data_IF_251004796794
#
_entry.id   IF_251004796794
#
_cell.length_a   1.000
_cell.length_b   1.000
_cell.length_c   1.000
_cell.angle_alpha   90.00
_cell.angle_beta   90.00
_cell.angle_gamma   90.00
#
_symmetry.space_group_name_H-M   'P 1'
#
loop_
_entity.id
_entity.type
_entity.pdbx_description
1 polymer ?
#
# COMPACT_ATOMS: atom_id res chain seq x y z
N UNK A 1 17.98 7.41 8.22
CA UNK A 1 18.94 8.26 8.87
C UNK A 1 19.08 8.15 10.45
N UNK A 2 20.60 7.84 10.71
CA UNK A 2 20.78 7.25 12.17
C UNK A 2 21.12 8.62 12.75
N UNK A 3 20.03 9.37 12.77
CA UNK A 3 19.97 10.19 13.89
C UNK A 3 18.68 10.56 15.06
N UNK A 4 19.01 11.21 15.82
CA UNK A 4 17.41 11.22 16.36
C UNK A 4 17.10 12.96 16.46
N UNK A 5 15.48 13.19 16.25
CA UNK A 5 15.09 14.69 16.77
C UNK A 5 14.52 14.88 17.78
N UNK A 6 15.08 16.30 18.49
CA UNK A 6 14.73 16.69 20.05
C UNK A 6 13.48 17.63 19.75
N UNK A 7 12.46 17.02 20.06
CA UNK A 7 11.31 18.00 19.80
C UNK A 7 10.76 19.06 21.51
N UNK A 8 11.05 20.09 21.16
CA UNK A 8 10.79 20.87 22.65
C UNK A 8 9.55 21.56 22.44
N UNK A 9 8.10 21.92 23.18
CA UNK A 9 7.52 22.41 23.79
C UNK A 9 6.76 22.58 24.96
N UNK A 10 6.31 23.89 24.86
CA UNK A 10 5.83 24.18 26.48
C UNK A 10 4.08 24.94 26.13
N UNK A 11 3.57 23.88 27.15
CA UNK A 11 2.22 24.29 27.50
C UNK A 11 1.67 25.38 28.37
N UNK A 12 0.89 26.22 28.61
CA UNK A 12 0.43 26.98 29.15
C UNK A 12 -1.21 27.04 29.99
N UNK A 13 -1.64 26.57 30.52
CA UNK A 13 -2.82 26.57 30.93
C UNK A 13 -3.14 27.95 31.20
N UNK A 14 -3.89 28.73 30.70
CA UNK A 14 -4.34 30.09 31.65
C UNK A 14 -5.65 30.18 31.84
N UNK A 15 -6.23 29.32 32.39
CA UNK A 15 -7.60 28.73 32.81
C UNK A 15 -7.57 28.68 34.72
N UNK A 16 -8.32 28.47 34.87
CA UNK A 16 -8.77 28.10 36.33
C UNK A 16 -9.07 26.89 36.88
N UNK A 17 -9.40 25.81 35.59
CA UNK A 17 -9.05 24.60 36.08
C UNK A 17 -8.09 23.77 35.09
N UNK A 18 -8.15 22.26 36.09
CA UNK A 18 -6.81 21.57 35.30
C UNK A 18 -7.20 21.31 33.79
N UNK A 19 -6.43 21.01 32.88
CA UNK A 19 -6.47 21.30 31.51
C UNK A 19 -5.95 19.41 31.67
N UNK A 20 -6.43 18.75 30.81
CA UNK A 20 -6.26 16.83 30.19
C UNK A 20 -6.48 17.20 28.66
N UNK A 21 -5.12 17.02 28.36
CA UNK A 21 -5.14 16.17 26.83
C UNK A 21 -4.66 15.50 26.43
N UNK A 22 -4.76 14.64 24.94
CA UNK A 22 -3.64 13.70 24.32
C UNK A 22 -2.91 14.72 23.45
N UNK A 23 -1.69 13.94 23.17
CA UNK A 23 -0.64 14.43 22.29
C UNK A 23 -0.08 13.58 21.62
N UNK A 24 -0.83 12.98 20.02
CA UNK A 24 -0.63 12.38 19.77
C UNK A 24 0.50 12.48 18.88
N UNK A 25 1.44 11.86 18.23
CA UNK A 25 2.35 11.23 17.36
C UNK A 25 2.31 11.01 15.87
N UNK A 26 1.45 11.40 14.77
CA UNK A 26 0.65 11.25 14.21
C UNK A 26 1.79 10.74 12.74
N UNK A 27 2.50 9.52 13.40
CA UNK A 27 3.23 8.50 12.21
C UNK A 27 3.11 7.33 13.17
N UNK A 28 2.72 6.03 12.47
CA UNK A 28 2.58 4.79 13.38
C UNK A 28 3.90 4.30 13.39
N UNK A 29 4.68 4.52 12.09
CA UNK A 29 6.24 3.88 11.58
C UNK A 29 7.16 4.14 12.55
N UNK A 30 7.03 5.61 13.40
CA UNK A 30 8.46 5.79 13.77
C UNK A 30 9.09 5.23 14.85
N UNK A 31 10.34 4.65 14.93
CA UNK A 31 10.90 3.49 15.59
C UNK A 31 10.83 3.46 17.23
N UNK A 32 11.25 4.78 17.50
CA UNK A 32 11.14 4.77 19.07
C UNK A 32 10.65 6.25 19.14
N UNK A 33 10.17 6.53 20.45
CA UNK A 33 9.27 7.61 20.47
C UNK A 33 9.76 8.02 22.17
N UNK A 34 10.72 8.93 22.86
CA UNK A 34 10.18 9.03 24.00
C UNK A 34 10.35 10.50 24.14
N UNK A 35 8.94 10.41 25.32
CA UNK A 35 8.25 11.59 25.87
C UNK A 35 8.19 12.22 27.23
N UNK A 36 9.13 12.97 27.43
CA UNK A 36 9.59 13.55 28.48
C UNK A 36 8.57 14.23 29.57
N UNK A 37 8.37 13.98 30.46
CA UNK A 37 7.54 15.07 31.23
C UNK A 37 8.34 15.79 32.31
N UNK A 38 9.38 17.02 31.82
CA UNK A 38 10.28 17.92 32.89
C UNK A 38 9.46 17.90 34.21
N UNK A 39 8.53 18.07 34.15
CA UNK A 39 7.62 18.54 35.91
C UNK A 39 7.36 17.38 36.42
N UNK A 40 7.59 15.95 36.36
CA UNK A 40 7.00 14.70 36.84
C UNK A 40 8.98 14.06 37.29
N UNK A 41 9.71 14.38 36.52
CA UNK A 41 10.95 13.47 36.22
C UNK A 41 10.24 12.44 35.77
N UNK A 42 9.39 12.06 34.50
CA UNK A 42 8.73 10.86 34.10
C UNK A 42 9.10 10.76 31.93
N UNK A 43 9.60 9.54 31.95
CA UNK A 43 9.46 8.90 30.33
C UNK A 43 8.56 7.96 29.99
N UNK A 44 8.02 8.45 29.17
CA UNK A 44 7.07 7.12 28.32
C UNK A 44 7.30 7.08 27.00
N UNK A 45 7.92 5.80 27.05
CA UNK A 45 8.00 5.50 25.62
C UNK A 45 7.28 4.81 24.91
N UNK A 46 7.18 4.75 23.61
CA UNK A 46 6.40 4.24 22.72
C UNK A 46 7.31 4.51 21.33
N UNK A 47 6.37 3.60 20.02
CA UNK A 47 7.00 3.69 18.87
C UNK A 47 6.91 2.19 18.01
N UNK A 48 6.95 1.88 16.90
CA UNK A 48 6.88 0.57 16.93
C UNK A 48 7.96 -0.83 17.48
N UNK A 49 9.04 -0.26 18.06
CA UNK A 49 9.82 -1.21 18.12
C UNK A 49 9.79 -1.11 20.21
N UNK A 50 9.23 -0.37 20.43
CA UNK A 50 8.78 -0.06 21.86
C UNK A 50 7.21 -0.10 22.20
N UNK A 51 6.23 -0.43 21.34
CA UNK A 51 4.81 -0.71 21.31
C UNK A 51 4.24 -1.00 23.05
N UNK A 52 3.38 -0.29 23.76
CA UNK A 52 2.46 -1.14 24.69
C UNK A 52 1.60 -1.96 24.23
N UNK A 53 1.80 -3.02 24.75
CA UNK A 53 0.84 -4.25 24.90
C UNK A 53 -0.45 -3.45 24.89
N UNK A 54 -1.17 -4.09 24.42
CA UNK A 54 -2.59 -3.28 24.47
C UNK A 54 -2.78 -1.53 24.02
N UNK A 55 -2.23 -1.22 23.30
CA UNK A 55 -2.47 0.19 22.34
C UNK A 55 -3.17 0.07 21.88
N UNK A 56 -4.53 1.00 21.83
CA UNK A 56 -5.43 0.92 21.05
C UNK A 56 -5.70 1.95 20.07
N UNK A 57 -5.19 2.43 19.70
CA UNK A 57 -4.68 3.62 18.67
C UNK A 57 -4.06 2.98 18.12
N UNK A 58 -3.78 3.58 16.77
CA UNK A 58 -2.65 3.53 15.39
C UNK A 58 -1.49 4.31 15.49
N UNK A 59 -1.91 5.40 16.18
CA UNK A 59 -0.66 6.76 16.25
C UNK A 59 -0.37 6.38 17.72
N UNK A 60 0.59 6.77 18.15
CA UNK A 60 1.27 6.96 19.66
C UNK A 60 0.76 7.82 20.48
N UNK A 61 -0.01 8.05 21.69
CA UNK A 61 -0.68 9.14 22.52
C UNK A 61 0.37 9.15 23.95
N UNK A 62 0.29 9.86 24.27
CA UNK A 62 0.66 10.65 25.82
C UNK A 62 -0.30 11.37 26.10
N UNK A 63 -0.58 11.34 27.64
CA UNK A 63 -1.43 11.73 28.27
C UNK A 63 -1.08 12.90 28.50
N UNK A 64 -1.32 14.13 29.00
CA UNK A 64 -0.84 15.34 29.60
C UNK A 64 -1.77 16.09 30.53
N UNK A 65 -1.03 16.58 31.93
CA UNK A 65 -2.38 17.37 32.35
C UNK A 65 -0.88 18.41 32.77
N UNK A 66 -1.92 19.39 32.74
CA UNK A 66 -1.51 20.85 32.70
C UNK A 66 -2.26 21.56 34.11
N UNK A 67 -2.55 21.86 35.27
CA UNK A 67 -2.64 22.57 36.50
C UNK A 67 -3.55 23.59 36.06
N UNK A 68 -4.12 24.28 37.22
CA UNK A 68 -4.52 25.88 36.96
C UNK A 68 -3.24 26.78 36.68
N UNK A 69 -3.09 27.99 35.78
CA UNK A 69 -2.17 28.74 35.81
C UNK A 69 -0.77 28.14 35.38
N UNK A 70 -0.55 27.07 35.51
CA UNK A 70 0.43 25.80 35.19
C UNK A 70 1.20 26.35 34.21
N UNK A 71 2.58 26.58 33.70
CA UNK A 71 3.32 25.70 32.32
C UNK A 71 4.43 24.66 32.50
N UNK A 72 4.58 24.06 31.59
CA UNK A 72 4.92 22.38 31.01
C UNK A 72 5.48 22.45 30.26
N UNK A 73 6.63 22.09 30.35
CA UNK A 73 7.74 22.10 29.40
C UNK A 73 7.87 20.45 29.16
N UNK A 74 7.97 20.14 27.56
CA UNK A 74 8.09 18.51 27.41
C UNK A 74 8.67 18.46 26.23
N UNK A 75 9.54 17.48 26.34
CA UNK A 75 10.33 16.91 25.14
C UNK A 75 9.96 15.60 24.68
N UNK A 76 10.35 15.84 23.29
CA UNK A 76 10.44 14.24 23.02
C UNK A 76 11.34 14.05 21.93
N UNK A 77 11.63 13.12 22.11
CA UNK A 77 12.99 11.99 21.19
C UNK A 77 12.47 10.95 20.25
N UNK A 78 12.62 12.11 18.75
CA UNK A 78 12.22 10.55 18.37
C UNK A 78 13.29 10.34 17.06
N UNK A 79 13.00 8.52 17.00
CA UNK A 79 14.33 8.41 15.76
C UNK A 79 13.46 7.08 14.60
N UNK A 80 13.76 7.45 13.18
CA UNK A 80 13.28 6.34 12.74
C UNK A 80 14.24 5.64 11.93
N UNK A 81 14.45 4.02 12.06
CA UNK A 81 15.24 3.46 10.77
C UNK A 81 14.68 2.78 9.61
N UNK A 82 13.43 2.43 9.58
CA UNK A 82 12.59 1.94 8.55
C UNK A 82 12.35 2.68 7.95
N UNK A 83 11.20 3.72 8.23
CA UNK A 83 10.78 4.69 7.55
C UNK A 83 11.42 6.55 7.06
N UNK A 84 11.15 7.11 6.38
CA UNK A 84 11.21 8.28 6.51
C UNK A 84 10.74 8.78 7.50
N UNK A 85 11.17 9.68 8.20
CA UNK A 85 10.66 10.26 9.19
C UNK A 85 9.97 11.81 8.92
N UNK A 86 8.60 11.23 9.36
CA UNK A 86 7.58 12.59 9.43
C UNK A 86 7.24 12.75 10.83
N UNK A 87 7.45 13.97 11.90
CA UNK A 87 6.62 14.21 12.45
C UNK A 87 5.70 15.77 12.36
N UNK A 88 4.45 14.71 13.22
CA UNK A 88 3.61 15.38 13.08
C UNK A 88 2.89 15.67 14.60
N UNK A 89 2.85 16.41 15.35
CA UNK A 89 2.24 16.35 16.58
C UNK A 89 0.64 17.13 16.38
N UNK A 90 -0.27 16.21 17.19
CA UNK A 90 -1.55 17.04 17.05
C UNK A 90 -1.97 16.87 18.84
N UNK A 91 -2.67 17.94 18.89
CA UNK A 91 -3.34 17.51 20.43
C UNK A 91 -4.68 17.76 20.67
N UNK A 92 -5.31 17.11 21.33
CA UNK A 92 -6.51 16.81 21.29
C UNK A 92 -7.64 16.37 22.69
N UNK A 93 -8.47 17.00 22.49
CA UNK A 93 -9.25 16.26 23.65
C UNK A 93 -9.67 14.92 23.71
N UNK A 94 -9.53 14.50 24.74
CA UNK A 94 -10.06 12.73 24.72
C UNK A 94 -11.57 12.25 23.93
N UNK A 95 -11.84 12.82 24.05
CA UNK A 95 -13.58 12.28 23.33
C UNK A 95 -13.50 12.77 21.78
N UNK A 96 -12.64 13.90 21.59
CA UNK A 96 -12.55 13.95 20.30
C UNK A 96 -11.45 13.39 19.74
N UNK A 97 -10.23 12.84 19.91
CA UNK A 97 -9.47 11.54 19.41
C UNK A 97 -9.97 10.65 19.49
N UNK A 98 -10.70 9.80 20.35
CA UNK A 98 -11.15 8.47 19.76
C UNK A 98 -12.61 8.81 19.11
N UNK A 99 -13.49 9.79 18.91
CA UNK A 99 -14.01 9.78 17.52
C UNK A 99 -13.71 9.85 16.50
N UNK A 100 -12.47 10.98 16.34
CA UNK A 100 -11.44 11.10 14.92
C UNK A 100 -10.63 9.69 14.68
N UNK A 101 -10.68 8.92 15.78
CA UNK A 101 -10.13 7.70 16.04
C UNK A 101 -10.79 6.31 15.12
N UNK A 102 -11.66 6.08 15.59
CA UNK A 102 -13.22 5.54 14.96
C UNK A 102 -13.37 5.79 13.63
N UNK A 103 -13.31 6.95 13.11
CA UNK A 103 -13.81 7.79 11.70
C UNK A 103 -12.62 6.85 10.95
N UNK A 104 -11.26 6.89 11.69
CA UNK A 104 -10.45 6.99 10.46
C UNK A 104 -10.45 5.15 10.35
N UNK A 105 -10.12 4.65 11.52
CA UNK A 105 -10.60 2.56 11.43
C UNK A 105 -11.64 2.26 10.35
N UNK A 106 -12.98 3.53 10.60
CA UNK A 106 -13.97 2.61 9.86
C UNK A 106 -14.06 2.86 8.27
N UNK A 107 -13.23 4.19 8.29
CA UNK A 107 -12.82 4.27 6.59
C UNK A 107 -11.73 3.44 5.73
N UNK A 108 -11.00 3.06 6.84
CA UNK A 108 -9.54 2.30 6.76
C UNK A 108 -10.25 0.55 6.57
N UNK A 109 -11.39 0.12 7.57
CA UNK A 109 -12.18 -0.91 7.49
C UNK A 109 -12.79 -1.37 5.92
N UNK A 110 -13.40 0.03 5.85
CA UNK A 110 -13.93 0.09 4.34
C UNK A 110 -13.37 0.03 3.34
N UNK A 111 -12.09 0.23 3.14
CA UNK A 111 -10.86 -0.02 2.03
C UNK A 111 -10.11 -1.65 2.23
N UNK A 112 -10.03 -1.95 3.15
CA UNK A 112 -9.70 -3.50 3.30
C UNK A 112 -10.80 -4.37 3.02
N UNK A 113 -11.74 -4.22 3.54
CA UNK A 113 -13.22 -5.08 3.12
C UNK A 113 -13.54 -5.30 1.48
N UNK A 114 -13.32 -3.96 0.78
CA UNK A 114 -13.65 -3.82 -0.62
C UNK A 114 -11.95 -4.12 -1.81
N UNK A 115 -11.19 -4.06 -0.77
CA UNK A 115 -10.10 -4.94 -1.50
C UNK A 115 -10.32 -6.07 -1.31
N UNK A 116 -10.53 -7.25 0.12
CA UNK A 116 -11.00 -8.21 0.10
C UNK A 116 -11.54 -8.95 -0.41
N UNK A 117 -13.33 -8.39 -1.18
CA UNK A 117 -14.04 -8.37 -1.79
C UNK A 117 -13.61 -9.04 -3.33
N UNK A 118 -13.16 -7.92 -3.75
CA UNK A 118 -12.41 -7.77 -5.01
C UNK A 118 -11.69 -9.00 -5.06
N UNK A 119 -10.89 -9.44 -4.06
CA UNK A 119 -9.60 -10.76 -4.17
C UNK A 119 -10.83 -11.73 -4.39
N UNK A 120 -11.72 -11.99 -3.69
CA UNK A 120 -12.62 -12.97 -3.36
C UNK A 120 -13.30 -13.04 -4.94
N UNK A 121 -13.65 -12.37 -5.34
CA UNK A 121 -14.38 -12.23 -6.52
C UNK A 121 -13.48 -12.65 -7.39
N UNK A 122 -12.03 -12.24 -7.99
CA UNK A 122 -11.05 -12.74 -8.65
C UNK A 122 -10.71 -14.00 -8.75
N UNK A 123 -10.63 -14.61 -7.30
CA UNK A 123 -10.10 -15.73 -6.81
C UNK A 123 -11.04 -17.01 -7.55
N UNK A 124 -12.73 -16.31 -7.10
CA UNK A 124 -13.86 -17.36 -7.51
C UNK A 124 -13.30 -17.55 -9.33
N UNK A 125 -13.85 -16.33 -9.79
CA UNK A 125 -12.92 -16.57 -11.29
C UNK A 125 -11.64 -17.10 -11.62
N UNK A 126 -11.03 -17.23 -11.36
CA UNK A 126 -10.01 -17.92 -11.50
C UNK A 126 -9.67 -19.27 -11.69
N UNK A 127 -10.68 -19.85 -10.33
CA UNK A 127 -10.83 -21.22 -9.96
C UNK A 127 -11.99 -21.96 -11.32
N UNK A 128 -13.14 -21.15 -11.81
CA UNK A 128 -13.22 -21.33 -12.83
C UNK A 128 -12.87 -21.45 -14.19
N UNK A 129 -12.10 -20.24 -14.55
CA UNK A 129 -11.60 -19.88 -15.56
C UNK A 129 -9.79 -20.58 -16.10
N UNK A 130 -9.65 -20.69 -15.10
CA UNK A 130 -8.16 -21.47 -15.12
C UNK A 130 -7.08 -20.24 -15.77
N UNK A 131 -7.61 -18.95 -16.20
CA UNK A 131 -6.83 -17.76 -16.89
C UNK A 131 -6.12 -17.39 -15.55
N UNK A 132 -4.15 -17.77 -15.58
CA UNK A 132 -3.75 -17.18 -14.55
C UNK A 132 -3.52 -15.37 -14.61
N UNK A 133 -3.67 -14.79 -14.99
CA UNK A 133 -4.16 -13.46 -15.02
C UNK A 133 -4.95 -13.13 -13.82
N UNK A 134 -5.99 -14.07 -13.82
CA UNK A 134 -6.61 -13.55 -12.24
C UNK A 134 -6.02 -14.23 -11.46
N UNK A 135 -5.14 -15.31 -11.03
CA UNK A 135 -4.48 -15.64 -9.97
C UNK A 135 -3.34 -14.13 -9.63
N UNK A 136 -2.12 -13.59 -10.77
CA UNK A 136 -1.62 -13.11 -10.20
C UNK A 136 -2.52 -11.41 -9.93
N UNK A 137 -3.42 -11.57 -10.47
CA UNK A 137 -3.96 -10.23 -9.87
C UNK A 137 -4.88 -10.00 -8.42
N UNK A 138 -4.98 -11.40 -8.46
CA UNK A 138 -5.76 -11.56 -6.61
C UNK A 138 -4.61 -11.33 -5.88
N UNK A 139 -3.42 -12.12 -6.18
CA UNK A 139 -1.67 -12.04 -5.18
C UNK A 139 -0.96 -10.38 -5.36
N UNK A 140 -1.64 -9.52 -6.60
CA UNK A 140 -1.35 -8.32 -6.35
C UNK A 140 -2.83 -7.46 -5.41
N UNK A 141 -3.53 -7.43 -5.51
CA UNK A 141 -4.45 -7.20 -4.65
C UNK A 141 -3.70 -7.60 -3.00
N UNK A 142 -3.86 -8.76 -2.91
CA UNK A 142 -3.10 -9.17 -1.51
C UNK A 142 -2.18 -9.17 -1.54
N UNK A 143 -0.97 -8.34 -2.48
CA UNK A 143 -0.10 -7.61 -2.09
C UNK A 143 0.13 -6.10 -1.40
N UNK A 144 -1.26 -5.77 -1.98
CA UNK A 144 -1.51 -3.98 -1.72
C UNK A 144 -2.47 -3.88 -0.13
N UNK A 145 -3.17 -5.23 0.24
CA UNK A 145 -3.55 -5.09 1.19
C UNK A 145 -2.37 -5.01 2.08
N UNK A 146 -1.62 -6.05 1.88
CA UNK A 146 -0.40 -6.38 2.85
C UNK A 146 0.15 -5.19 3.24
N UNK A 147 0.96 -4.37 1.88
CA UNK A 147 1.62 -3.17 1.68
C UNK A 147 0.73 -2.27 3.12
N UNK A 148 -0.62 -1.79 2.35
CA UNK A 148 -1.33 -0.77 3.13
C UNK A 148 -1.77 -1.75 4.94
N UNK A 149 -1.77 -2.40 5.19
CA UNK A 149 -2.15 -3.26 6.50
C UNK A 149 -0.50 -2.47 7.41
N UNK A 150 0.38 -2.36 7.21
CA UNK A 150 1.65 -2.45 7.56
C UNK A 150 2.15 -0.72 7.69
N UNK A 151 1.57 -0.26 6.19
CA UNK A 151 1.92 1.57 6.28
C UNK A 151 1.04 1.95 6.44
N UNK A 152 -0.64 1.50 7.23
CA UNK A 152 -1.19 2.39 7.86
C UNK A 152 -1.35 2.28 9.42
N UNK A 153 -0.58 1.33 9.50
CA UNK A 153 -0.28 1.02 11.02
C UNK A 153 -1.42 0.19 11.57
N UNK A 154 -2.47 -0.35 11.06
CA UNK A 154 -3.79 -1.05 11.88
C UNK A 154 -3.28 -2.28 12.01
N UNK A 155 -2.07 -2.95 11.38
CA UNK A 155 -1.35 -4.31 11.54
C UNK A 155 -1.26 -4.68 12.94
N UNK A 156 -0.71 -3.67 13.44
CA UNK A 156 0.04 -3.76 14.71
C UNK A 156 -0.80 -3.37 16.07
N UNK A 157 -2.06 -3.15 15.80
CA UNK A 157 -3.11 -3.09 16.49
C UNK A 157 -3.90 -3.90 16.83
N UNK A 158 -4.01 -4.78 16.23
CA UNK A 158 -4.66 -6.20 16.05
C UNK A 158 -3.90 -7.36 16.42
N UNK A 159 -2.95 -7.41 16.50
CA UNK A 159 -1.80 -7.91 16.86
C UNK A 159 -0.52 -8.36 17.59
N UNK A 160 -1.16 -9.62 19.08
CA UNK A 160 -0.74 -9.08 20.63
C UNK A 160 0.51 -9.49 20.80
N UNK A 161 1.00 -10.27 19.60
CA UNK A 161 2.55 -11.20 19.68
C UNK A 161 3.74 -10.57 19.14
N UNK A 162 4.62 -9.93 20.22
CA UNK A 162 5.57 -9.45 19.91
C UNK A 162 6.65 -9.84 18.92
N UNK A 163 6.92 -11.19 18.78
CA UNK A 163 7.50 -12.18 18.05
C UNK A 163 6.93 -12.68 16.85
N UNK A 164 5.96 -11.92 16.37
CA UNK A 164 5.33 -12.16 15.58
C UNK A 164 5.25 -10.61 15.16
N UNK A 165 4.93 -9.49 15.82
CA UNK A 165 5.44 -8.22 15.18
C UNK A 165 6.66 -8.37 14.31
N UNK A 166 7.93 -8.42 15.61
CA UNK A 166 9.16 -8.61 15.44
C UNK A 166 9.29 -9.58 13.37
N UNK A 167 8.78 -10.44 13.77
CA UNK A 167 9.23 -11.50 12.65
C UNK A 167 8.81 -9.90 10.70
N UNK A 168 7.38 -9.58 11.35
CA UNK A 168 6.97 -8.76 10.39
C UNK A 168 7.61 -7.82 9.77
N UNK A 169 8.54 -6.80 10.90
CA UNK A 169 9.08 -5.81 10.77
C UNK A 169 10.68 -6.28 10.31
N UNK A 170 10.82 -7.62 10.55
CA UNK A 170 11.79 -7.46 10.17
C UNK A 170 11.89 -8.11 8.40
N UNK A 171 10.55 -8.60 8.00
CA UNK A 171 10.62 -8.51 6.49
C UNK A 171 9.36 -7.30 6.03
N UNK A 172 9.35 -6.46 6.98
CA UNK A 172 8.56 -5.31 6.04
C UNK A 172 9.14 -5.50 4.68
N UNK A 173 10.26 -5.22 4.58
CA UNK A 173 10.54 -5.34 2.73
C UNK A 173 9.53 -5.50 1.85
N UNK A 174 9.03 -6.74 2.25
CA UNK A 174 8.05 -7.51 1.20
C UNK A 174 7.34 -7.09 1.38
N UNK A 175 6.61 -6.40 2.11
CA UNK A 175 5.46 -5.09 1.74
C UNK A 175 5.16 -4.24 0.21
N UNK A 176 6.90 -3.42 0.08
CA UNK A 176 6.92 -2.74 -0.87
C UNK A 176 6.92 -3.43 -2.42
N UNK A 177 7.90 -5.12 -2.20
CA UNK A 177 8.07 -5.34 -3.50
C UNK A 177 7.08 -6.46 -4.14
N UNK A 178 6.25 -7.01 -2.83
CA UNK A 178 5.17 -8.18 -3.70
C UNK A 178 4.37 -7.58 -4.40
N UNK A 179 4.06 -6.22 -4.03
CA UNK A 179 2.49 -5.66 -4.96
C UNK A 179 3.59 -5.56 -6.59
N UNK A 180 4.69 -5.12 -6.38
CA UNK A 180 5.15 -4.66 -7.92
C UNK A 180 5.74 -6.03 -8.33
N UNK A 181 5.90 -7.21 -7.73
CA UNK A 181 6.51 -8.44 -8.34
C UNK A 181 5.21 -8.92 -9.34
N UNK A 182 4.07 -8.77 -8.02
CA UNK A 182 2.65 -9.23 -9.00
C UNK A 182 1.81 -8.55 -9.89
N UNK A 183 1.72 -7.50 -9.61
CA UNK A 183 1.68 -6.58 -11.22
C UNK A 183 2.38 -7.05 -12.11
N UNK A 184 3.78 -7.12 -11.89
CA UNK A 184 4.59 -7.45 -13.54
C UNK A 184 3.92 -8.88 -13.72
N UNK A 185 3.72 -10.00 -13.04
CA UNK A 185 2.94 -10.96 -13.37
C UNK A 185 1.90 -10.25 -14.40
N UNK A 186 0.95 -10.38 -13.38
CA UNK A 186 0.02 -9.83 -14.26
C UNK A 186 -0.11 -9.34 -15.45
N UNK A 187 0.59 -7.93 -15.43
CA UNK A 187 0.68 -7.43 -16.88
C UNK A 187 1.51 -8.68 -18.14
N UNK A 188 2.47 -9.14 -17.78
CA UNK A 188 3.00 -10.15 -18.25
C UNK A 188 1.82 -11.08 -19.10
N UNK A 189 0.82 -11.70 -18.58
CA UNK A 189 0.00 -12.69 -18.67
C UNK A 189 -1.07 -12.17 -19.28
N UNK A 190 -1.40 -10.81 -18.67
CA UNK A 190 -2.99 -10.09 -19.10
C UNK A 190 -2.64 -9.31 -20.61
N UNK A 191 -0.96 -8.90 -20.69
CA UNK A 191 -0.70 -8.42 -21.86
C UNK A 191 -0.14 -8.82 -22.96
N UNK A 192 -0.47 -10.81 -22.26
CA UNK A 192 0.07 -11.47 -23.74
C UNK A 192 1.63 -11.30 -24.22
N UNK A 193 2.44 -10.58 -23.42
CA UNK A 193 3.48 -10.13 -23.28
C UNK A 193 4.28 -11.50 -24.60
N UNK A 194 4.18 -12.59 -24.82
CA UNK A 194 4.94 -13.34 -25.38
C UNK A 194 4.85 -12.81 -27.37
N UNK A 195 3.67 -11.83 -27.65
CA UNK A 195 3.53 -11.61 -29.10
C UNK A 195 4.72 -10.19 -29.02
N UNK A 196 5.34 -10.01 -27.94
CA UNK A 196 6.40 -8.73 -28.17
C UNK A 196 7.57 -9.82 -27.20
N UNK A 197 8.57 -10.61 -27.95
CA UNK A 197 9.43 -11.16 -27.52
C UNK A 197 10.56 -10.56 -26.74
N UNK A 198 11.04 -9.18 -27.94
CA UNK A 198 12.16 -8.30 -26.83
C UNK A 198 11.58 -8.15 -25.03
N UNK A 199 10.37 -7.29 -24.95
CA UNK A 199 9.64 -7.03 -23.68
C UNK A 199 9.79 -8.40 -22.78
N UNK A 200 9.40 -9.38 -24.16
CA UNK A 200 9.29 -10.51 -22.92
C UNK A 200 10.54 -10.95 -21.97
N UNK A 201 11.41 -11.07 -23.18
CA UNK A 201 12.85 -11.80 -22.58
C UNK A 201 13.19 -11.02 -21.41
N UNK A 202 13.01 -9.50 -21.56
CA UNK A 202 13.57 -8.50 -20.49
C UNK A 202 12.78 -8.79 -19.33
N UNK A 203 11.51 -8.86 -19.37
CA UNK A 203 10.85 -9.07 -18.60
C UNK A 203 11.23 -10.21 -17.70
N UNK A 204 11.01 -11.38 -18.20
CA UNK A 204 11.51 -12.38 -17.59
C UNK A 204 12.77 -12.27 -16.79
N UNK A 205 14.16 -11.66 -17.68
CA UNK A 205 15.42 -11.24 -16.83
C UNK A 205 15.01 -10.66 -15.49
N UNK A 206 14.30 -9.57 -15.46
CA UNK A 206 13.90 -8.85 -14.38
C UNK A 206 13.30 -9.30 -13.20
N UNK A 207 12.13 -10.35 -13.96
CA UNK A 207 11.93 -11.11 -12.09
C UNK A 207 12.12 -11.85 -11.96
N UNK A 208 13.42 -12.44 -12.52
CA UNK A 208 14.49 -13.36 -11.78
C UNK A 208 15.38 -12.94 -11.24
N UNK A 209 16.17 -11.72 -11.71
CA UNK A 209 16.74 -11.15 -10.75
C UNK A 209 16.54 -10.16 -9.73
N UNK A 210 15.14 -9.66 -9.61
CA UNK A 210 14.72 -8.64 -8.74
C UNK A 210 14.79 -10.07 -7.56
N UNK A 211 14.38 -11.33 -6.92
CA UNK A 211 14.86 -11.69 -5.70
C UNK A 211 16.42 -11.43 -5.26
N UNK A 212 17.22 -11.61 -6.14
CA UNK A 212 18.66 -11.90 -6.16
C UNK A 212 19.17 -10.69 -5.88
N UNK A 213 18.63 -9.36 -6.05
CA UNK A 213 19.06 -8.02 -6.14
C UNK A 213 18.41 -7.67 -4.91
N UNK A 214 17.36 -8.07 -4.18
CA UNK A 214 16.68 -7.74 -2.69
C UNK A 214 17.12 -8.70 -1.88
N UNK A 215 17.31 -10.05 -1.54
CA UNK A 215 17.62 -11.28 -0.61
C UNK A 215 19.21 -11.00 -0.70
N UNK A 216 20.06 -10.58 -2.03
CA UNK A 216 21.53 -10.78 -1.41
C UNK A 216 22.13 -9.48 -0.55
N UNK A 217 21.71 -7.75 -0.82
CA UNK A 217 22.25 -7.43 0.18
C UNK A 217 21.64 -7.17 1.44
N UNK A 218 19.96 -7.74 1.58
CA UNK A 218 19.37 -7.96 2.93
C UNK A 218 20.28 -9.06 3.69
N UNK A 219 20.84 -10.07 3.27
CA UNK A 219 21.40 -11.04 3.90
C UNK A 219 22.80 -10.44 4.26
N UNK A 220 23.23 -9.75 3.54
CA UNK A 220 24.72 -9.30 3.43
C UNK A 220 24.52 -7.94 4.63
N UNK A 221 23.90 -7.41 5.48
CA UNK A 221 23.31 -6.38 5.88
C UNK A 221 23.56 -5.00 5.94
N UNK A 222 23.16 -5.28 4.39
CA UNK A 222 22.67 -3.65 3.54
C UNK A 222 21.65 -3.33 3.44
N UNK A 223 21.21 -1.99 3.82
CA UNK A 223 19.66 -1.04 3.78
C UNK A 223 18.80 -2.02 2.85
N UNK A 224 17.75 -1.41 2.89
CA UNK A 224 17.15 -1.60 1.70
C UNK A 224 17.14 -0.72 0.35
N UNK A 225 18.08 -0.07 0.13
CA UNK A 225 18.57 0.98 -1.00
C UNK A 225 17.59 -0.14 -2.43
N UNK A 226 18.21 -1.58 -2.46
CA UNK A 226 18.21 -1.62 -3.25
C UNK A 226 17.33 -2.42 -3.86
N UNK A 227 15.92 -2.81 -2.98
CA UNK A 227 14.85 -2.69 -3.45
C UNK A 227 14.27 -2.11 -4.29
N UNK A 228 14.35 -0.30 -3.56
CA UNK A 228 13.42 0.61 -3.97
C UNK A 228 13.83 1.05 -5.26
N UNK A 229 15.63 0.69 -5.68
CA UNK A 229 15.73 0.88 -7.05
C UNK A 229 15.45 -0.29 -7.96
N UNK A 230 14.79 -1.07 -7.79
CA UNK A 230 14.40 -2.22 -8.51
C UNK A 230 13.08 -2.36 -8.56
N UNK A 231 12.30 -1.99 -7.36
CA UNK A 231 10.89 -1.38 -7.78
C UNK A 231 10.49 -0.20 -8.66
N UNK A 232 11.52 0.60 -9.08
CA UNK A 232 11.48 1.43 -9.61
C UNK A 232 11.63 1.36 -11.52
N UNK A 233 12.69 0.12 -11.52
CA UNK A 233 12.80 -0.35 -12.47
C UNK A 233 11.64 -0.89 -13.12
N UNK A 234 11.68 -1.82 -12.41
CA UNK A 234 9.93 -2.40 -12.86
C UNK A 234 9.23 -2.08 -13.11
N UNK A 235 8.80 -0.38 -12.41
CA UNK A 235 7.74 0.21 -12.81
C UNK A 235 7.88 1.03 -14.15
N UNK A 236 9.03 1.14 -14.47
CA UNK A 236 9.46 2.19 -15.50
C UNK A 236 9.48 1.05 -17.06
N UNK A 237 9.78 -0.09 -16.53
CA UNK A 237 9.85 -1.19 -17.45
C UNK A 237 8.51 -0.99 -18.25
N UNK A 238 7.34 -1.69 -17.06
CA UNK A 238 6.06 -2.18 -16.87
C UNK A 238 5.29 -0.96 -18.01
N UNK A 239 5.63 0.66 -17.65
CA UNK A 239 5.25 1.76 -17.94
C UNK A 239 5.27 1.97 -19.35
N UNK A 240 6.83 1.58 -19.85
CA UNK A 240 7.11 1.60 -21.45
C UNK A 240 6.17 0.21 -22.03
N UNK A 241 6.68 -0.49 -21.64
CA UNK A 241 6.01 -2.18 -22.11
C UNK A 241 4.05 -1.75 -22.19
N UNK A 242 3.77 -1.62 -21.51
CA UNK A 242 2.55 -0.84 -21.58
C UNK A 242 2.15 -0.03 -22.33
N UNK A 243 2.26 1.40 -22.52
CA UNK A 243 2.48 2.43 -23.92
C UNK A 243 3.20 1.77 -25.33
N UNK A 244 3.91 0.78 -25.61
CA UNK A 244 4.32 0.21 -26.67
C UNK A 244 3.46 -0.82 -26.61
N UNK A 245 2.33 -1.76 -25.75
CA UNK A 245 1.36 -2.35 -26.29
C UNK A 245 0.71 -1.93 -26.70
N UNK A 246 -0.32 -0.55 -25.80
CA UNK A 246 -0.99 0.39 -26.33
C UNK A 246 -1.09 0.85 -28.08
N UNK A 247 0.24 1.23 -28.36
CA UNK A 247 0.60 1.70 -29.82
C UNK A 247 0.12 0.86 -30.54
N UNK A 248 0.47 -0.62 -30.60
CA UNK A 248 0.54 -1.67 -31.06
C UNK A 248 -1.42 -2.04 -31.08
N UNK A 249 -2.48 -1.46 -30.70
CA UNK A 249 -3.32 -1.55 -30.44
C UNK A 249 -3.65 -2.51 -29.66
N UNK A 250 -3.35 -2.64 -28.51
CA UNK A 250 -3.34 -4.09 -27.48
C UNK A 250 -4.59 -3.31 -26.78
N UNK A 251 -5.72 -4.26 -26.39
CA UNK A 251 -7.13 -3.51 -25.81
C UNK A 251 -6.67 -3.45 -24.48
N UNK A 252 -6.28 -4.30 -24.26
CA UNK A 252 -5.73 -4.61 -22.37
C UNK A 252 -4.73 -2.97 -22.20
N UNK A 253 -4.24 -2.94 -22.31
CA UNK A 253 -3.21 -2.08 -22.65
C UNK A 253 -3.94 -1.11 -22.44
N UNK A 254 -4.85 -0.44 -22.96
CA UNK A 254 -5.53 0.56 -22.42
C UNK A 254 -6.32 0.58 -21.22
N UNK A 255 -6.40 -0.13 -20.37
CA UNK A 255 -7.02 -0.38 -18.99
C UNK A 255 -6.05 -0.25 -18.14
N UNK A 256 -4.62 -0.90 -18.41
CA UNK A 256 -3.64 -0.93 -17.34
C UNK A 256 -3.34 1.01 -17.21
N UNK A 257 -2.99 1.46 -18.71
CA UNK A 257 -2.77 2.88 -18.51
C UNK A 257 -3.69 3.69 -17.64
N UNK A 258 -5.27 3.34 -18.01
CA UNK A 258 -6.24 3.92 -16.65
C UNK A 258 -5.97 3.67 -15.81
N UNK A 259 -5.69 2.41 -15.41
CA UNK A 259 -5.30 2.29 -13.70
C UNK A 259 -3.72 2.75 -13.36
N UNK A 260 -3.11 3.22 -13.91
CA UNK A 260 -1.51 3.89 -14.06
C UNK A 260 -1.36 5.54 -13.58
N UNK A 261 -2.36 6.10 -14.32
CA UNK A 261 -2.73 7.23 -14.80
C UNK A 261 -3.67 7.45 -12.94
N UNK A 262 -4.42 6.97 -12.60
CA UNK A 262 -4.76 7.49 -10.97
C UNK A 262 -3.72 7.04 -10.28
N UNK A 263 -3.11 6.43 -10.65
CA UNK A 263 -2.06 6.09 -8.94
C UNK A 263 -1.08 6.70 -9.21
N UNK A 264 -0.87 7.63 -10.81
CA UNK A 264 0.13 8.65 -10.92
C UNK A 264 -0.76 9.59 -10.48
N UNK A 265 -1.40 10.33 -10.34
CA UNK A 265 -1.72 10.96 -9.97
C UNK A 265 -1.99 11.30 -8.53
N UNK A 266 -1.92 10.22 -7.64
CA UNK A 266 -2.23 10.05 -6.03
C UNK A 266 -0.26 10.53 -5.86
N UNK A 267 0.41 9.75 -6.56
CA UNK A 267 2.06 9.93 -6.40
C UNK A 267 2.22 11.28 -6.40
N UNK A 268 1.61 11.76 -7.69
CA UNK A 268 1.54 13.12 -7.92
C UNK A 268 1.49 14.23 -6.36
N UNK A 269 -0.03 14.17 -6.41
CA UNK A 269 -0.38 14.41 -4.70
C UNK A 269 0.56 14.35 -3.71
N UNK A 270 0.87 13.51 -3.59
CA UNK A 270 1.75 12.80 -1.97
C UNK A 270 3.16 13.64 -2.25
N UNK A 271 3.64 13.83 -3.68
CA UNK A 271 5.08 14.61 -3.80
C UNK A 271 4.87 16.08 -3.56
N UNK A 272 3.97 16.24 -4.01
CA UNK A 272 3.37 18.09 -4.15
C UNK A 272 3.08 18.32 -2.45
N UNK A 273 2.26 17.56 -1.93
CA UNK A 273 2.12 17.41 0.18
C UNK A 273 3.43 17.37 0.18
N UNK A 274 4.12 16.44 -0.23
CA UNK A 274 5.95 16.60 0.36
C UNK A 274 6.80 17.14 0.17
N UNK A 275 6.53 18.31 -0.52
CA UNK A 275 7.53 19.70 -0.51
C UNK A 275 6.38 20.93 -0.29
N UNK A 276 5.55 20.89 0.46
CA UNK A 276 4.99 21.38 1.06
C UNK A 276 4.00 22.65 0.04
N UNK A 277 3.63 22.29 -1.21
CA UNK A 277 2.60 23.33 -2.18
C UNK A 277 1.14 23.11 -1.77
N UNK A 278 0.57 22.06 -1.15
CA UNK A 278 -0.27 21.79 -1.02
C UNK A 278 -0.62 20.63 0.09
N UNK A 279 -1.49 20.39 1.26
CA UNK A 279 -1.15 19.37 2.15
C UNK A 279 -2.59 18.95 1.73
N UNK A 280 -2.82 17.79 0.75
CA UNK A 280 -4.09 16.72 -0.02
C UNK A 280 -4.50 15.93 1.55
N UNK A 281 -3.47 15.58 2.24
CA UNK A 281 -3.78 14.76 3.65
C UNK A 281 -4.98 15.07 4.30
N UNK A 282 -4.65 16.74 4.57
CA UNK A 282 -5.46 17.18 5.68
C UNK A 282 -6.92 17.53 4.99
N UNK A 283 -7.20 17.77 3.49
CA UNK A 283 -8.13 17.65 2.70
C UNK A 283 -9.12 16.50 2.27
N UNK A 284 -7.95 15.46 2.01
CA UNK A 284 -8.19 14.14 1.03
C UNK A 284 -7.58 13.11 2.25
N UNK A 285 -8.02 12.64 3.10
CA UNK A 285 -7.14 11.49 3.84
C UNK A 285 -6.51 10.54 3.49
N UNK A 286 -7.76 9.98 2.90
CA UNK A 286 -7.81 8.84 2.12
C UNK A 286 -7.72 8.40 0.61
N UNK A 287 -7.08 9.92 -0.04
CA UNK A 287 -7.00 10.03 -1.77
C UNK A 287 -6.05 8.64 -2.21
N UNK A 288 -4.87 8.09 -0.95
CA UNK A 288 -4.61 7.35 -1.85
C UNK A 288 -4.99 6.02 -1.75
N UNK A 289 -5.77 5.32 -0.92
CA UNK A 289 -6.88 4.18 -0.66
C UNK A 289 -7.88 4.15 -1.70
N UNK A 290 -8.51 5.30 -1.94
CA UNK A 290 -9.60 5.54 -3.21
C UNK A 290 -8.76 5.72 -4.60
N UNK A 291 -7.59 5.89 -4.80
CA UNK A 291 -6.54 5.63 -5.83
C UNK A 291 -6.40 4.11 -6.15
N UNK A 292 -5.95 3.22 -5.46
CA UNK A 292 -5.94 1.68 -4.90
C UNK A 292 -7.34 0.78 -5.40
N UNK A 293 -8.40 1.51 -4.85
CA UNK A 293 -9.95 0.87 -5.27
C UNK A 293 -9.90 0.82 -6.66
N UNK A 294 -9.88 2.27 -6.67
CA UNK A 294 -10.11 2.84 -8.36
C UNK A 294 -9.49 1.93 -9.12
N UNK A 295 -8.03 1.59 -8.92
CA UNK A 295 -7.31 0.71 -9.80
C UNK A 295 -7.78 -0.54 -10.19
N UNK A 296 -7.91 -1.00 -8.49
CA UNK A 296 -8.44 -2.94 -8.55
C UNK A 296 -9.79 -2.61 -9.18
N UNK A 297 -10.65 -1.95 -9.23
CA UNK A 297 -12.15 -2.06 -9.69
C UNK A 297 -11.74 -1.93 -11.54
N UNK A 298 -11.01 -1.22 -11.89
CA UNK A 298 -10.67 -0.76 -13.17
C UNK A 298 -9.62 -2.34 -13.78
N UNK A 299 -9.37 -2.37 -13.51
CA UNK A 299 -8.19 -4.06 -13.57
C UNK A 299 -9.34 -5.40 -13.71
N UNK A 300 -10.36 -4.97 -12.74
CA UNK A 300 -11.48 -6.43 -12.59
C UNK A 300 -12.38 -6.41 -13.74
N UNK A 301 -12.35 -5.10 -14.18
CA UNK A 301 -13.72 -4.37 -15.33
C UNK A 301 -12.84 -5.22 -16.59
N UNK A 302 -11.65 -4.76 -16.50
CA UNK A 302 -10.57 -5.51 -17.61
C UNK A 302 -10.04 -6.86 -17.87
N UNK A 303 -10.57 -7.15 -16.77
CA UNK A 303 -10.17 -8.77 -16.48
C UNK A 303 -11.57 -9.80 -17.13
N UNK A 304 -12.38 -8.74 -16.54
CA UNK A 304 -14.04 -9.35 -17.28
C UNK A 304 -14.05 -9.05 -18.71
N UNK A 305 -13.67 -7.95 -19.68
CA UNK A 305 -13.75 -7.48 -20.93
C UNK A 305 -13.03 -8.62 -21.48
N UNK A 306 -12.04 -9.03 -21.01
CA UNK A 306 -10.97 -9.80 -21.73
C UNK A 306 -11.50 -11.64 -21.49
N UNK A 307 -12.27 -11.70 -21.24
CA UNK A 307 -13.14 -12.94 -20.78
C UNK A 307 -14.27 -13.25 -21.85
N UNK A 308 -15.07 -12.01 -21.49
CA UNK A 308 -16.04 -11.86 -22.48
C UNK A 308 -15.56 -11.92 -24.09
N UNK A 309 -14.10 -11.18 -24.78
CA UNK A 309 -14.00 -11.32 -25.66
C UNK A 309 -13.22 -12.62 -26.16
N UNK A 310 -12.41 -13.05 -25.05
CA UNK A 310 -12.12 -15.00 -25.70
C UNK A 310 -13.17 -15.95 -25.47
N UNK A 311 -14.68 -15.51 -24.63
CA UNK A 311 -16.16 -16.16 -24.82
C UNK A 311 -16.34 -15.92 -26.64
N UNK A 312 -16.57 -14.92 -27.10
CA UNK A 312 -16.80 -14.42 -28.12
C UNK A 312 -15.87 -14.63 -29.34
N UNK A 313 -14.58 -15.43 -29.37
CA UNK A 313 -13.49 -15.60 -30.48
C UNK A 313 -13.71 -16.63 -30.47
N UNK A 314 -14.30 -18.04 -29.04
CA UNK A 314 -14.61 -19.05 -29.00
C UNK A 314 -15.42 -19.50 -29.81
N UNK A 315 -17.36 -18.83 -29.48
CA UNK A 315 -17.91 -19.12 -30.45
C UNK A 315 -18.09 -19.19 -31.65
N UNK A 316 -17.44 -17.85 -32.13
CA UNK A 316 -17.11 -17.77 -33.73
C UNK A 316 -16.57 -18.99 -34.01
N UNK A 317 -15.13 -19.05 -33.70
CA UNK A 317 -14.39 -20.52 -34.34
C UNK A 317 -15.09 -22.13 -34.22
N UNK A 318 -16.38 -22.07 -33.26
CA UNK A 318 -17.09 -22.95 -33.05
C UNK A 318 -18.23 -22.78 -34.28
N UNK A 319 -18.77 -21.51 -34.96
CA UNK A 319 -19.46 -21.32 -35.78
C UNK A 319 -19.01 -22.18 -36.72
N UNK A 320 -17.83 -21.50 -37.14
CA UNK A 320 -17.22 -21.41 -38.62
C UNK A 320 -16.87 -23.42 -38.70
N UNK A 321 -16.87 -23.80 -37.71
CA UNK A 321 -15.70 -25.04 -37.62
C UNK A 321 -17.57 -25.97 -38.19
N UNK A 322 -18.92 -26.02 -37.38
CA UNK A 322 -19.49 -26.31 -37.63
C UNK A 322 -20.18 -25.98 -38.82
N UNK A 323 -19.93 -24.85 -39.45
CA UNK A 323 -20.48 -24.59 -41.10
C UNK A 323 -19.41 -25.65 -42.00
N UNK A 324 -18.41 -25.39 -41.82
CA UNK A 324 -17.38 -26.27 -42.43
C UNK A 324 -17.51 -27.41 -42.49
N UNK A 325 -17.88 -28.45 -41.39
CA UNK A 325 -18.14 -29.67 -41.17
C UNK A 325 -19.38 -30.16 -41.92
N UNK A 326 -20.76 -29.05 -41.84
CA UNK A 326 -21.77 -29.22 -42.65
C UNK A 326 -21.20 -28.96 -44.54
N UNK A 327 -20.79 -28.12 -44.58
CA UNK A 327 -20.58 -28.24 -46.24
C UNK A 327 -19.50 -29.28 -46.75
N UNK A 328 -18.72 -29.96 -45.66
CA UNK A 328 -17.93 -31.41 -46.16
C UNK A 328 -19.14 -32.49 -46.36
N UNK A 329 -19.72 -32.20 -45.38
CA UNK A 329 -20.74 -33.63 -45.46
C UNK A 329 -21.51 -33.60 -47.00
N UNK A 330 -21.84 -32.26 -47.10
CA UNK A 330 -22.90 -32.56 -48.38
C UNK A 330 -22.30 -32.42 -49.33
N UNK A 331 -20.64 -32.62 -49.49
CA UNK A 331 -19.92 -32.93 -50.37
C UNK A 331 -19.80 -34.50 -50.63
N UNK A 332 -19.96 -34.61 -49.66
CA UNK A 332 -19.32 -36.42 -49.72
C UNK A 332 -20.42 -37.27 -50.21
N UNK A 333 -22.16 -36.50 -49.74
CA UNK A 333 -23.23 -37.01 -50.29
C UNK A 333 -23.33 -36.34 -52.00
#
# INVERSE_FOLDING_TARGET
PDFDVWIKFTLKNNTDKTVRKLIEYANPLTTHIDFYDVSTNTVNYDGLFQMKLNRKSINPIFNIVVEPNESKTYYIKASSHITTMIIKLNMWEKESFYNNSLEHQFYLALFFGAMAILAIYNLFIFIFSKDTSYLFYVLYILGVIYHQLLNTGVFFIYIESDSFIDFVIQNAFLAGILPIVFLTLFSKHFLKTKQYPRFHKVLNFLLIITPIVILVPILAGYGSSSRNLMSLVLIIFLLVLTVYSALKKNRQAYFILAGWIIIFLAIAMMFLASKGFYNFYEHYPYFVEFAFISEAVIFSIALSDKINSLQKEKNNASEELIVQKKTENERLE
#
